data_IF_900968669755
#
_entry.id   IF_900968669755
#
_cell.length_a   1.000
_cell.length_b   1.000
_cell.length_c   1.000
_cell.angle_alpha   90.00
_cell.angle_beta   90.00
_cell.angle_gamma   90.00
#
_symmetry.space_group_name_H-M   'P 1'
#
loop_
_entity.id
_entity.type
_entity.pdbx_description
1 polymer ?
#
# COMPACT_ATOMS: atom_id res chain seq x y z
N UNK A 1 11.12 2.25 10.96
CA UNK A 1 10.22 2.30 12.28
C UNK A 1 10.50 2.31 13.41
N UNK A 2 11.15 1.59 14.17
CA UNK A 2 11.81 1.27 15.09
C UNK A 2 11.87 2.85 16.41
N UNK A 3 12.64 3.33 15.43
CA UNK A 3 12.51 5.09 16.28
C UNK A 3 11.07 5.48 16.81
N UNK A 4 9.98 5.35 15.90
CA UNK A 4 9.22 5.83 15.66
C UNK A 4 8.09 5.26 16.57
N UNK A 5 8.34 3.66 17.28
CA UNK A 5 8.01 2.98 17.91
C UNK A 5 8.38 3.33 19.35
N UNK A 6 9.92 3.54 19.67
CA UNK A 6 10.38 4.19 20.63
C UNK A 6 9.66 5.28 21.06
N UNK A 7 9.58 6.53 20.08
CA UNK A 7 8.99 7.53 20.40
C UNK A 7 7.29 7.55 21.11
N UNK A 8 6.45 6.44 20.40
CA UNK A 8 5.70 6.52 20.66
C UNK A 8 5.37 5.77 22.51
N UNK A 9 6.37 4.80 22.42
CA UNK A 9 6.25 4.03 23.82
C UNK A 9 6.79 4.97 24.82
N UNK A 10 7.84 5.65 24.92
CA UNK A 10 8.51 6.70 25.81
C UNK A 10 7.26 8.07 26.00
N UNK A 11 6.10 8.41 24.83
CA UNK A 11 5.47 9.19 25.33
C UNK A 11 3.81 8.75 26.00
N UNK A 12 3.97 7.28 26.60
CA UNK A 12 3.16 6.72 26.44
C UNK A 12 1.86 6.81 25.83
N UNK A 13 1.39 7.33 24.54
CA UNK A 13 0.27 6.71 23.16
C UNK A 13 0.93 5.69 22.79
N UNK A 14 -0.78 5.39 21.84
CA UNK A 14 -0.85 4.20 21.06
C UNK A 14 -0.26 4.49 19.46
N UNK A 15 -0.60 5.62 19.16
CA UNK A 15 -0.31 5.81 17.59
C UNK A 15 0.43 6.80 17.63
N UNK A 16 0.78 6.81 15.82
CA UNK A 16 0.95 8.42 15.57
C UNK A 16 0.35 9.60 15.77
N UNK A 17 -0.98 9.26 15.53
CA UNK A 17 -1.82 10.48 15.40
C UNK A 17 -1.88 10.86 17.31
N UNK A 18 -1.35 10.45 17.80
CA UNK A 18 -2.17 10.47 19.63
C UNK A 18 -0.77 11.52 19.99
N UNK A 19 0.89 11.14 18.98
CA UNK A 19 1.86 11.77 19.47
C UNK A 19 1.84 12.69 18.73
N UNK A 20 1.51 12.97 17.56
CA UNK A 20 1.40 14.73 16.95
C UNK A 20 0.51 15.40 17.92
N UNK A 21 -0.39 14.78 18.15
CA UNK A 21 -1.17 15.64 19.24
C UNK A 21 -0.57 16.01 20.25
N UNK A 22 0.05 15.32 21.03
CA UNK A 22 0.72 15.78 21.75
C UNK A 22 2.05 16.48 22.30
N UNK A 23 2.57 16.32 21.24
CA UNK A 23 4.03 17.29 20.64
C UNK A 23 3.68 18.20 19.41
N UNK A 24 2.84 18.99 19.29
CA UNK A 24 2.69 19.81 18.09
C UNK A 24 3.58 20.11 17.44
N UNK A 25 4.82 20.79 18.28
CA UNK A 25 5.66 21.12 17.69
C UNK A 25 7.39 20.10 17.07
N UNK A 26 6.50 19.31 17.06
CA UNK A 26 7.31 17.64 16.53
C UNK A 26 6.31 17.72 15.14
N UNK A 27 8.12 17.63 13.98
CA UNK A 27 6.91 16.88 12.82
C UNK A 27 7.05 15.36 13.12
N UNK A 28 6.05 14.52 12.93
CA UNK A 28 6.17 13.43 12.65
C UNK A 28 5.46 13.26 11.37
N UNK A 29 6.29 13.12 10.19
CA UNK A 29 5.54 13.19 8.93
C UNK A 29 5.07 11.20 8.45
N UNK A 30 4.09 11.62 7.59
CA UNK A 30 3.83 10.19 6.87
C UNK A 30 4.72 9.21 6.17
N UNK A 31 4.95 8.30 5.94
CA UNK A 31 5.85 7.77 5.23
C UNK A 31 5.15 6.43 4.37
N UNK A 32 4.93 6.86 3.04
CA UNK A 32 4.29 6.15 1.83
C UNK A 32 4.92 5.59 1.23
N UNK A 33 4.66 4.13 1.39
CA UNK A 33 6.05 3.26 0.38
C UNK A 33 5.38 2.36 -0.25
N UNK A 34 5.86 2.59 -1.42
CA UNK A 34 5.25 2.20 -2.41
C UNK A 34 6.15 1.06 -3.58
N UNK A 35 5.49 -0.04 -3.27
CA UNK A 35 6.18 -1.15 -3.99
C UNK A 35 5.69 -1.27 -5.60
N UNK A 36 6.00 -1.42 -6.56
CA UNK A 36 5.76 -1.71 -8.58
C UNK A 36 5.98 -3.10 -8.26
N UNK A 37 5.12 -3.61 -8.76
CA UNK A 37 5.86 -5.19 -9.66
C UNK A 37 6.49 -5.69 -8.53
N UNK A 38 6.39 -6.41 -7.26
CA UNK A 38 7.06 -7.07 -6.55
C UNK A 38 7.81 -8.27 -6.95
N UNK A 39 7.54 -8.52 -8.05
CA UNK A 39 7.75 -10.06 -8.55
C UNK A 39 6.40 -10.88 -8.17
N UNK A 40 6.84 -12.11 -9.18
CA UNK A 40 6.02 -13.49 -8.69
C UNK A 40 6.92 -14.76 -9.16
N UNK A 41 6.95 -15.55 -7.48
CA UNK A 41 7.00 -15.27 -6.20
C UNK A 41 7.46 -13.66 -5.47
N UNK A 42 6.86 -13.11 -4.59
CA UNK A 42 7.31 -11.89 -3.83
C UNK A 42 8.55 -12.29 -3.40
N UNK A 43 9.69 -11.97 -3.13
CA UNK A 43 10.66 -12.46 -2.65
C UNK A 43 10.61 -11.67 -0.88
N UNK A 44 11.32 -12.95 -0.18
CA UNK A 44 10.78 -13.42 1.01
C UNK A 44 10.95 -12.26 2.20
N UNK A 45 12.10 -11.00 2.25
CA UNK A 45 12.47 -10.15 2.59
C UNK A 45 11.57 -8.99 2.33
N UNK A 46 11.25 -8.75 1.43
CA UNK A 46 9.97 -8.06 1.27
C UNK A 46 8.74 -8.22 1.30
N UNK A 47 8.30 -9.87 1.49
CA UNK A 47 7.38 -10.23 2.26
C UNK A 47 7.02 -10.04 3.61
N UNK A 48 8.14 -10.10 4.15
CA UNK A 48 8.31 -10.08 5.49
C UNK A 48 8.35 -8.41 5.91
N UNK A 49 8.50 -7.68 5.18
CA UNK A 49 8.54 -6.12 5.50
C UNK A 49 6.78 -5.96 4.79
N UNK A 50 6.22 -6.42 3.94
CA UNK A 50 4.66 -6.47 3.97
C UNK A 50 4.04 -6.86 5.05
N UNK A 51 4.21 -8.09 5.92
CA UNK A 51 3.78 -8.07 6.65
C UNK A 51 4.00 -7.38 8.09
N UNK A 52 5.00 -6.73 8.21
CA UNK A 52 5.45 -5.73 9.57
C UNK A 52 4.99 -4.25 9.35
N UNK A 53 4.50 -3.82 7.89
CA UNK A 53 3.86 -2.97 7.41
C UNK A 53 2.26 -2.93 7.51
N UNK A 54 1.56 -4.02 7.15
CA UNK A 54 0.05 -4.44 7.59
C UNK A 54 0.13 -4.88 9.10
N UNK A 55 0.62 -4.85 9.87
CA UNK A 55 0.65 -5.18 11.40
C UNK A 55 0.45 -3.95 11.87
N UNK A 56 1.41 -3.55 11.78
CA UNK A 56 1.33 -2.08 12.77
C UNK A 56 1.63 -0.73 11.80
N UNK A 57 2.04 -0.51 10.90
CA UNK A 57 2.15 0.31 9.96
C UNK A 57 1.72 1.51 9.74
N UNK A 58 0.43 1.58 9.88
CA UNK A 58 -0.99 2.80 10.47
C UNK A 58 -0.76 3.11 11.21
N UNK A 59 -0.36 2.30 12.69
CA UNK A 59 -0.10 3.05 14.18
C UNK A 59 1.04 3.72 14.15
N UNK A 60 2.14 3.21 13.44
CA UNK A 60 3.89 4.34 12.82
C UNK A 60 3.45 5.01 12.01
N UNK A 61 2.14 5.49 11.34
CA UNK A 61 2.23 6.40 10.13
C UNK A 61 3.09 6.17 8.66
N UNK A 62 3.06 4.84 8.75
CA UNK A 62 3.56 4.29 7.59
C UNK A 62 2.46 3.66 6.68
N UNK A 63 2.67 4.01 5.37
CA UNK A 63 1.43 3.58 4.85
C UNK A 63 2.04 2.37 3.50
N UNK A 64 1.41 1.43 3.02
CA UNK A 64 1.86 0.57 2.03
C UNK A 64 0.69 0.76 0.60
N UNK A 65 1.35 1.03 -0.39
CA UNK A 65 1.00 0.89 -1.70
C UNK A 65 1.74 -0.26 -2.59
N UNK A 66 0.83 -1.33 -2.54
CA UNK A 66 1.56 -2.63 -3.45
C UNK A 66 0.94 -2.47 -5.21
N UNK A 67 1.02 -2.18 -6.17
CA UNK A 67 1.06 -2.65 -7.19
C UNK A 67 1.39 -3.43 -8.51
N UNK A 68 0.63 -4.36 -8.68
CA UNK A 68 0.81 -5.28 -9.25
C UNK A 68 -0.06 -5.75 -10.31
N UNK A 69 0.07 -6.63 -11.84
CA UNK A 69 -1.02 -7.02 -12.96
C UNK A 69 -0.81 -8.25 -12.95
N UNK A 70 -0.06 -8.96 -11.54
CA UNK A 70 -0.83 -10.29 -11.40
C UNK A 70 -1.25 -10.19 -10.01
N UNK A 71 -2.00 -11.70 -9.78
CA UNK A 71 -2.18 -11.92 -8.33
C UNK A 71 -1.03 -12.03 -7.11
N UNK A 72 -1.05 -11.27 -6.73
CA UNK A 72 -0.02 -11.36 -5.53
C UNK A 72 0.07 -12.32 -4.40
N UNK A 73 -1.12 -13.03 -4.44
CA UNK A 73 -1.12 -13.89 -3.37
C UNK A 73 -1.61 -12.97 -1.95
N UNK A 74 -2.69 -13.34 -0.69
CA UNK A 74 -2.02 -12.30 0.50
C UNK A 74 -3.13 -11.15 0.24
N UNK A 75 -4.00 -11.38 -0.92
CA UNK A 75 -4.82 -9.81 -0.98
C UNK A 75 -5.80 -9.56 0.33
N UNK A 76 -6.41 -10.93 1.04
CA UNK A 76 -6.79 -10.76 1.89
C UNK A 76 -6.28 -9.86 2.92
N UNK A 77 -5.22 -9.62 3.35
CA UNK A 77 -4.51 -9.44 4.13
C UNK A 77 -4.69 -8.08 4.12
N UNK A 78 -4.91 -7.54 2.69
CA UNK A 78 -5.03 -5.39 2.63
C UNK A 78 -6.71 -5.45 3.12
N UNK A 79 -7.14 -4.32 3.97
CA UNK A 79 -8.11 -3.72 4.31
C UNK A 79 -9.02 -2.89 3.47
N UNK A 80 -8.00 -2.34 2.44
CA UNK A 80 -7.93 -2.08 0.98
C UNK A 80 -7.92 -2.39 0.03
N UNK A 81 -8.55 -2.62 -0.85
CA UNK A 81 -8.08 -3.25 -2.47
C UNK A 81 -8.85 -2.65 -3.61
N UNK A 82 -7.32 -2.05 -4.39
CA UNK A 82 -8.46 -1.53 -5.77
C UNK A 82 -8.22 -2.69 -6.81
N UNK A 83 -9.16 -2.76 -7.72
CA UNK A 83 -8.67 -3.50 -8.87
C UNK A 83 -9.22 -2.80 -10.23
N UNK A 84 -8.79 -1.93 -11.14
CA UNK A 84 -8.77 -1.85 -12.30
C UNK A 84 -9.79 -2.87 -13.07
N UNK A 85 -9.65 -2.78 -14.52
CA UNK A 85 -10.46 -4.03 -14.98
C UNK A 85 -9.43 -4.97 -15.38
N UNK A 86 -9.77 -5.84 -14.96
CA UNK A 86 -9.00 -7.58 -14.85
C UNK A 86 -9.70 -8.66 -16.28
N UNK A 87 -9.33 -9.57 -16.68
CA UNK A 87 -9.08 -10.13 -17.69
C UNK A 87 -9.94 -11.41 -17.62
N UNK A 88 -10.39 -11.72 -16.29
CA UNK A 88 -11.30 -12.72 -15.78
C UNK A 88 -12.00 -13.10 -14.78
N UNK A 89 -12.92 -13.45 -14.60
CA UNK A 89 -14.22 -13.57 -13.21
C UNK A 89 -13.31 -14.01 -12.21
N UNK A 90 -12.14 -15.03 -12.45
CA UNK A 90 -11.76 -15.63 -11.10
C UNK A 90 -10.36 -14.51 -10.66
N UNK A 91 -10.11 -13.74 -11.26
CA UNK A 91 -8.88 -12.51 -11.01
C UNK A 91 -9.65 -11.43 -10.23
N UNK A 92 -10.45 -11.18 -10.75
CA UNK A 92 -11.39 -10.39 -10.33
C UNK A 92 -11.66 -10.60 -8.58
N UNK A 93 -12.28 -11.93 -8.23
CA UNK A 93 -13.05 -12.74 -7.56
C UNK A 93 -11.58 -12.29 -6.46
N UNK A 94 -10.05 -13.05 -6.97
CA UNK A 94 -8.96 -12.92 -6.35
C UNK A 94 -8.87 -11.66 -5.50
N UNK A 95 -8.88 -10.28 -6.33
CA UNK A 95 -8.21 -9.21 -6.12
C UNK A 95 -9.38 -8.99 -4.89
N UNK A 96 -10.50 -8.57 -5.12
CA UNK A 96 -11.80 -7.45 -4.58
C UNK A 96 -13.40 -8.66 -4.06
N UNK A 97 -12.47 -9.74 -4.29
CA UNK A 97 -13.92 -10.84 -3.60
C UNK A 97 -15.20 -10.41 -4.71
N UNK A 98 -15.13 -10.04 -5.95
CA UNK A 98 -16.28 -9.91 -6.57
C UNK A 98 -16.34 -9.84 -7.77
N UNK A 99 -17.12 -10.68 -8.83
CA UNK A 99 -16.80 -10.16 -10.40
C UNK A 99 -16.84 -9.20 -11.00
N UNK A 100 -17.13 -8.48 -10.13
CA UNK A 100 -17.50 -6.83 -11.13
C UNK A 100 -16.09 -5.80 -11.59
N UNK A 101 -15.43 -6.20 -11.17
CA UNK A 101 -14.02 -5.79 -11.81
C UNK A 101 -13.46 -5.95 -13.29
N UNK A 102 -14.21 -7.14 -13.64
CA UNK A 102 -14.54 -7.53 -15.19
C UNK A 102 -14.80 -6.80 -16.35
N UNK A 103 -15.86 -6.13 -15.47
CA UNK A 103 -16.53 -5.56 -16.73
C UNK A 103 -16.60 -4.15 -16.27
N UNK A 104 -15.42 -3.67 -15.90
CA UNK A 104 -15.01 -2.06 -15.74
C UNK A 104 -14.67 -1.83 -17.06
N UNK A 105 -14.93 -0.44 -17.23
CA UNK A 105 -14.44 0.64 -18.51
C UNK A 105 -12.98 1.14 -18.57
N UNK A 106 -12.29 1.39 -19.36
CA UNK A 106 -10.96 1.68 -19.16
C UNK A 106 -11.18 3.39 -18.44
N UNK A 107 -10.61 3.76 -17.35
CA UNK A 107 -10.14 4.98 -16.47
C UNK A 107 -10.94 4.54 -15.57
N UNK A 108 -11.91 3.54 -15.22
CA UNK A 108 -12.64 3.02 -14.25
C UNK A 108 -11.91 1.98 -13.44
N UNK A 109 -12.26 1.99 -11.82
CA UNK A 109 -11.43 1.60 -11.40
C UNK A 109 -12.92 1.26 -10.17
N UNK A 110 -12.21 -0.03 -8.82
CA UNK A 110 -12.88 -0.71 -7.92
C UNK A 110 -12.45 -0.69 -7.25
N UNK A 111 -13.08 0.43 -5.50
CA UNK A 111 -12.06 -0.33 -3.83
C UNK A 111 -13.19 -1.42 -3.75
N UNK A 112 -12.50 -2.16 -2.94
CA UNK A 112 -13.13 -2.86 -2.19
C UNK A 112 -12.60 -1.99 -0.75
N UNK A 113 -13.50 -2.31 0.34
CA UNK A 113 -13.18 -2.10 1.79
C UNK A 113 -13.63 -3.31 2.53
N UNK A 114 -12.56 -3.91 3.12
CA UNK A 114 -13.15 -5.07 4.29
C UNK A 114 -13.39 -4.46 5.54
N UNK A 115 -13.76 -3.98 6.26
CA UNK A 115 -14.45 -3.50 7.62
C UNK A 115 -13.93 -4.00 8.71
N UNK A 116 -13.24 -3.67 9.64
CA UNK A 116 -13.02 -5.05 10.64
C UNK A 116 -13.90 -5.34 11.65
N UNK A 117 -14.67 -4.51 11.78
CA UNK A 117 -15.69 -5.04 12.64
C UNK A 117 -16.99 -6.08 12.17
N UNK A 118 -17.06 -5.55 11.17
CA UNK A 118 -18.22 -6.61 10.35
C UNK A 118 -17.27 -6.70 9.15
N UNK A 119 -17.54 -8.50 8.67
CA UNK A 119 -16.83 -9.35 7.65
C UNK A 119 -17.63 -8.37 6.42
N UNK A 120 -18.11 -7.24 6.10
CA UNK A 120 -19.04 -7.14 4.77
C UNK A 120 -17.88 -6.35 4.30
N UNK A 121 -18.29 -6.83 2.91
CA UNK A 121 -17.19 -6.08 1.69
C UNK A 121 -17.78 -5.15 1.08
N UNK A 122 -17.47 -3.33 1.41
CA UNK A 122 -17.79 -2.99 0.28
C UNK A 122 -17.35 -2.60 -0.72
N UNK A 123 -17.98 -2.31 -1.77
CA UNK A 123 -17.82 -1.68 -2.76
C UNK A 123 -17.80 -0.38 -3.49
N UNK A 124 -17.24 0.19 -4.23
CA UNK A 124 -17.08 1.35 -4.62
C UNK A 124 -16.77 1.86 -5.77
N UNK A 125 -17.52 1.69 -6.98
CA UNK A 125 -17.20 2.36 -8.47
C UNK A 125 -16.11 3.96 -8.32
N UNK A 126 -15.17 4.16 -9.17
CA UNK A 126 -14.70 5.26 -9.11
C UNK A 126 -14.27 5.56 -10.71
N UNK A 127 -13.86 6.99 -11.05
CA UNK A 127 -13.02 7.31 -12.24
C UNK A 127 -12.03 7.62 -11.94
N UNK A 128 -10.82 7.03 -12.56
CA UNK A 128 -9.24 7.47 -12.28
C UNK A 128 -8.84 8.67 -13.26
N UNK A 129 -8.95 10.03 -12.66
CA UNK A 129 -8.95 10.74 -12.75
C UNK A 129 -7.12 10.65 -13.59
N UNK A 130 -6.65 11.23 -14.77
CA UNK A 130 -5.09 11.34 -15.26
C UNK A 130 -4.62 12.46 -14.21
N UNK A 131 -3.04 12.42 -13.82
CA UNK A 131 -2.53 12.83 -13.23
C UNK A 131 -2.51 14.32 -13.19
N UNK A 132 -3.27 15.59 -12.89
CA UNK A 132 -2.90 16.83 -13.16
C UNK A 132 -2.07 17.31 -14.06
N UNK A 133 -0.90 16.62 -13.76
CA UNK A 133 0.65 17.20 -13.87
C UNK A 133 1.19 16.50 -14.99
N UNK A 134 1.96 17.15 -16.30
CA UNK A 134 2.79 16.26 -17.28
C UNK A 134 3.80 15.33 -16.29
N UNK A 135 4.16 14.38 -17.03
CA UNK A 135 4.99 13.30 -15.93
C UNK A 135 6.47 14.16 -16.29
N UNK A 136 7.25 14.36 -14.90
CA UNK A 136 8.87 15.32 -15.11
C UNK A 136 9.42 14.04 -14.83
N UNK A 137 10.62 13.88 -15.66
CA UNK A 137 11.63 13.81 -15.29
C UNK A 137 12.18 13.65 -13.86
N UNK A 138 12.20 12.33 -12.68
CA UNK A 138 13.07 12.87 -11.46
C UNK A 138 14.56 12.75 -12.03
N UNK A 139 14.93 14.50 -11.92
CA UNK A 139 15.89 14.45 -12.65
C UNK A 139 17.01 14.93 -11.21
N UNK A 140 17.69 13.95 -10.76
CA UNK A 140 18.74 14.00 -9.50
C UNK A 140 18.26 13.44 -8.36
N UNK A 141 17.01 12.52 -8.17
CA UNK A 141 16.70 11.47 -7.53
C UNK A 141 18.27 10.69 -7.78
N UNK A 142 18.91 10.16 -7.00
CA UNK A 142 20.06 9.27 -6.96
C UNK A 142 19.01 7.88 -6.73
N UNK A 143 18.29 7.40 -7.45
CA UNK A 143 17.83 6.07 -7.74
C UNK A 143 19.57 5.30 -6.82
N UNK A 144 19.64 4.51 -6.01
CA UNK A 144 20.57 3.31 -5.46
C UNK A 144 19.70 2.58 -6.17
N UNK A 145 20.23 1.79 -7.23
CA UNK A 145 19.46 0.59 -7.76
C UNK A 145 20.71 -0.55 -7.30
N UNK A 146 19.83 -1.35 -6.78
CA UNK A 146 20.35 -2.78 -5.50
C UNK A 146 19.79 -3.31 -6.29
N UNK A 147 20.76 -4.37 -7.34
CA UNK A 147 20.54 -5.77 -7.77
C UNK A 147 20.03 -6.82 -6.46
N UNK A 148 19.71 -7.79 -7.61
CA UNK A 148 19.65 -9.29 -6.83
C UNK A 148 20.26 -9.38 -5.24
N UNK A 149 21.63 -8.96 -5.53
CA UNK A 149 22.44 -9.43 -4.40
C UNK A 149 22.74 -8.19 -3.47
N UNK A 150 22.00 -7.52 -3.82
CA UNK A 150 22.26 -6.47 -2.44
C UNK A 150 23.23 -5.36 -2.95
N UNK A 151 23.70 -5.72 -4.58
CA UNK A 151 25.28 -4.22 -4.97
C UNK A 151 24.49 -3.31 -5.00
N UNK A 152 24.62 -2.37 -4.77
CA UNK A 152 24.62 -0.84 -4.86
C UNK A 152 25.37 -0.23 -6.24
N UNK A 153 24.60 0.47 -7.03
CA UNK A 153 25.24 1.07 -8.57
C UNK A 153 24.56 2.60 -8.51
N UNK A 154 25.67 3.15 -8.51
CA UNK A 154 25.77 4.81 -8.83
C UNK A 154 26.23 5.33 -9.68
#
# INVERSE_FOLDING_TARGET
MALRHSQIQDSGVKTISELRTAHPGEHHSDVIIVIDEPGNPIHRDIQSLIGTLLDRGADLGFYLWLFTQSEPGDEHLFTQRIAHRTNTAAASRAVIGSNQARSLQTGEGLLAVTRTDTPTLDLEIFRVAPPDREPYWLTGVEQTVVDRNGTVFG
#
